data_IF_551609426398
#
_entry.id   IF_551609426398
#
_cell.length_a   1.000
_cell.length_b   1.000
_cell.length_c   1.000
_cell.angle_alpha   90.00
_cell.angle_beta   90.00
_cell.angle_gamma   90.00
#
_symmetry.space_group_name_H-M   'P 1'
#
loop_
_entity.id
_entity.type
_entity.pdbx_description
1 polymer ?
#
# COMPACT_ATOMS: atom_id res chain seq x y z
N UNK A 1 -3.08 14.34 1.37
CA UNK A 1 -3.32 13.42 2.49
C UNK A 1 -1.80 12.98 2.84
N UNK A 2 -1.03 12.21 2.12
CA UNK A 2 0.59 11.79 2.41
C UNK A 2 1.38 12.98 3.28
N UNK A 3 1.33 14.35 3.29
CA UNK A 3 2.05 15.16 3.57
C UNK A 3 1.45 15.32 5.56
N UNK A 4 0.59 15.27 5.22
CA UNK A 4 -0.33 15.30 6.62
C UNK A 4 -0.21 14.53 7.35
N UNK A 5 0.00 12.93 7.16
CA UNK A 5 0.81 11.72 7.65
C UNK A 5 1.98 11.81 8.10
N UNK A 6 3.02 12.21 7.17
CA UNK A 6 4.20 12.85 7.87
C UNK A 6 4.69 13.28 8.85
N UNK A 7 3.72 14.42 8.30
CA UNK A 7 3.82 15.51 9.59
C UNK A 7 3.44 15.05 10.83
N UNK A 8 2.13 14.33 10.65
CA UNK A 8 1.34 14.09 12.47
C UNK A 8 2.38 12.72 13.06
N UNK A 9 3.20 11.53 11.83
CA UNK A 9 4.18 10.54 12.43
C UNK A 9 5.47 11.87 12.94
N UNK A 10 5.99 12.43 12.60
CA UNK A 10 6.58 13.40 13.16
C UNK A 10 6.94 14.29 14.22
N UNK A 11 5.65 14.68 14.88
CA UNK A 11 5.26 15.50 15.54
C UNK A 11 4.94 14.54 16.69
N UNK A 12 4.47 13.21 16.28
CA UNK A 12 4.55 12.06 17.35
C UNK A 12 5.71 11.27 18.08
N UNK A 13 6.18 11.27 16.77
CA UNK A 13 7.54 11.27 17.68
C UNK A 13 8.64 12.02 18.06
N UNK A 14 8.33 13.22 17.98
CA UNK A 14 9.25 14.34 18.64
C UNK A 14 8.75 14.33 19.83
N UNK A 15 7.42 14.30 20.39
CA UNK A 15 6.46 14.28 21.61
C UNK A 15 7.03 12.97 22.06
N UNK A 16 6.94 12.17 21.39
CA UNK A 16 7.06 10.78 22.62
C UNK A 16 8.72 10.14 22.51
N UNK A 17 9.78 11.13 22.07
CA UNK A 17 11.27 10.27 21.78
C UNK A 17 11.17 9.31 21.03
N UNK A 18 10.56 8.96 20.10
CA UNK A 18 10.86 8.03 19.72
C UNK A 18 11.99 8.58 18.60
N UNK A 19 12.85 7.48 18.48
CA UNK A 19 14.36 8.06 17.56
C UNK A 19 14.28 7.95 16.23
N UNK A 20 14.29 8.53 15.29
CA UNK A 20 14.79 8.04 13.55
C UNK A 20 15.47 7.31 13.47
N UNK A 21 15.59 6.22 12.76
CA UNK A 21 16.56 5.15 12.07
C UNK A 21 17.77 6.63 11.27
N UNK A 22 19.09 5.90 11.99
CA UNK A 22 20.27 6.48 11.23
C UNK A 22 20.78 5.37 10.64
N UNK A 23 21.28 5.67 9.06
CA UNK A 23 21.42 4.70 7.96
C UNK A 23 22.82 4.48 8.26
N UNK A 24 23.51 5.59 9.04
CA UNK A 24 24.97 5.34 8.96
C UNK A 24 25.34 4.54 10.37
N UNK A 25 24.76 4.45 11.47
CA UNK A 25 24.70 3.56 12.09
C UNK A 25 23.97 2.84 12.60
N UNK A 26 22.84 2.56 12.04
CA UNK A 26 21.93 1.39 12.44
C UNK A 26 21.49 2.26 13.25
N UNK A 27 21.30 2.60 13.98
CA UNK A 27 20.33 3.28 15.37
C UNK A 27 19.07 4.38 14.98
N UNK A 28 17.91 3.89 15.92
CA UNK A 28 16.81 4.54 16.01
C UNK A 28 16.00 3.73 15.99
N UNK A 29 14.45 3.82 15.50
CA UNK A 29 13.46 2.80 15.75
C UNK A 29 12.63 2.92 14.33
N UNK A 30 12.33 3.95 13.96
CA UNK A 30 11.02 3.99 12.86
C UNK A 30 12.16 4.68 11.85
N UNK A 31 12.20 3.61 10.52
CA UNK A 31 12.75 3.87 9.50
C UNK A 31 12.11 4.54 8.14
N UNK A 32 10.71 4.14 7.64
CA UNK A 32 10.21 4.54 7.17
C UNK A 32 8.96 4.75 7.57
N UNK A 33 7.66 5.72 6.32
CA UNK A 33 6.27 5.83 5.89
C UNK A 33 6.04 5.65 4.81
N UNK A 34 5.36 4.48 4.55
CA UNK A 34 4.47 4.27 3.38
C UNK A 34 2.99 5.25 3.39
N UNK A 35 2.79 5.92 2.74
CA UNK A 35 1.75 5.99 2.79
C UNK A 35 0.98 5.65 1.38
N UNK A 36 -0.48 5.01 1.21
CA UNK A 36 -0.97 4.50 0.06
C UNK A 36 -2.17 5.48 0.60
N UNK A 37 -2.63 6.25 -0.84
CA UNK A 37 -4.32 6.65 -1.10
C UNK A 37 -5.00 5.94 -1.68
N UNK A 38 -5.93 5.20 -1.74
CA UNK A 38 -7.16 4.87 -2.90
C UNK A 38 -7.50 6.36 -3.11
N UNK A 39 -7.32 6.11 -4.75
CA UNK A 39 -7.75 7.02 -5.91
C UNK A 39 -8.99 7.44 -6.02
N UNK A 40 -10.25 6.48 -5.84
CA UNK A 40 -11.27 6.60 -6.11
C UNK A 40 -12.26 6.66 -4.36
N UNK A 41 -11.77 5.43 -3.52
CA UNK A 41 -11.75 5.43 -2.18
C UNK A 41 -11.58 6.67 -1.40
N UNK A 42 -10.36 6.91 -1.52
CA UNK A 42 -9.90 8.08 -0.44
C UNK A 42 -9.15 7.35 0.85
N UNK A 43 -9.72 6.39 0.51
CA UNK A 43 -8.47 5.66 1.82
C UNK A 43 -7.38 5.34 2.27
N UNK A 44 -6.25 5.51 3.51
CA UNK A 44 -5.32 5.68 3.67
C UNK A 44 -4.69 4.63 4.59
N UNK A 45 -3.82 3.94 3.76
CA UNK A 45 -2.87 3.01 4.79
C UNK A 45 -1.66 3.48 5.15
N UNK A 46 -1.57 3.32 6.08
CA UNK A 46 0.35 3.61 6.42
C UNK A 46 0.89 2.75 6.65
N UNK A 47 1.85 2.34 6.63
CA UNK A 47 3.05 1.53 6.64
C UNK A 47 4.17 1.94 7.36
N UNK A 48 4.47 2.11 8.77
CA UNK A 48 5.54 2.19 9.52
C UNK A 48 6.91 1.61 9.57
N UNK A 49 7.41 1.51 9.17
CA UNK A 49 8.89 0.78 8.74
C UNK A 49 9.06 1.01 10.11
N UNK A 50 9.91 -0.08 11.08
CA UNK A 50 10.50 0.00 12.19
C UNK A 50 12.02 -1.18 12.07
N UNK A 51 12.64 -0.32 12.67
CA UNK A 51 13.99 -1.42 12.67
C UNK A 51 13.96 -2.39 13.98
N UNK A 52 12.84 -2.96 14.37
CA UNK A 52 12.50 -3.90 15.05
C UNK A 52 11.01 -4.40 15.50
N UNK A 53 11.05 -5.38 16.35
CA UNK A 53 9.38 -5.81 16.57
C UNK A 53 8.75 -5.09 17.32
N UNK A 54 9.19 -4.52 18.66
CA UNK A 54 8.67 -3.84 19.55
C UNK A 54 7.79 -2.80 19.17
N UNK A 55 6.99 -2.09 19.27
CA UNK A 55 6.36 -1.05 18.93
C UNK A 55 6.26 -0.18 20.38
N UNK A 56 6.72 0.29 21.00
CA UNK A 56 6.34 1.21 21.98
C UNK A 56 5.31 1.95 21.76
N UNK A 57 4.23 1.82 22.88
CA UNK A 57 2.88 2.70 22.93
C UNK A 57 2.10 2.71 21.46
N UNK A 58 2.15 1.08 20.86
CA UNK A 58 1.49 1.23 19.49
C UNK A 58 0.10 1.73 19.56
N UNK A 59 -0.45 1.52 19.96
CA UNK A 59 -1.80 1.99 20.88
C UNK A 59 -1.83 3.15 20.34
N UNK A 60 -1.54 3.87 21.33
CA UNK A 60 -1.59 5.25 21.65
C UNK A 60 -0.89 6.13 20.31
N UNK A 61 0.21 5.61 19.31
CA UNK A 61 0.44 6.14 18.52
C UNK A 61 -0.81 5.93 17.28
N UNK A 62 -1.18 5.06 17.75
CA UNK A 62 -2.13 4.35 16.57
C UNK A 62 -3.60 5.89 16.53
N UNK A 63 -3.90 5.55 17.86
CA UNK A 63 -5.38 6.30 18.52
C UNK A 63 -4.34 8.33 18.06
N UNK A 64 -3.45 8.39 18.13
CA UNK A 64 -3.20 10.00 17.69
C UNK A 64 -2.64 10.21 16.52
N UNK A 65 -2.53 9.55 16.14
CA UNK A 65 -2.39 9.54 14.34
C UNK A 65 -3.56 9.19 13.75
N UNK A 66 -4.59 8.86 14.13
CA UNK A 66 -6.13 8.75 13.24
C UNK A 66 -6.87 9.91 14.06
N UNK A 67 -6.91 10.89 15.32
CA UNK A 67 -7.35 11.67 15.39
C UNK A 67 -6.56 12.77 14.73
N UNK A 68 -5.62 12.55 14.20
CA UNK A 68 -4.77 14.28 13.54
C UNK A 68 -5.21 13.84 12.17
N UNK A 69 -5.33 12.85 11.42
CA UNK A 69 -5.58 12.48 10.04
C UNK A 69 -6.76 11.32 10.32
N UNK A 70 -8.09 11.40 10.34
CA UNK A 70 -9.10 10.83 10.39
C UNK A 70 -9.04 10.21 8.67
N UNK A 71 -8.71 10.26 8.39
CA UNK A 71 -8.66 9.71 6.57
C UNK A 71 -7.64 8.34 6.84
N UNK A 72 -7.05 8.36 8.03
CA UNK A 72 -6.28 7.19 8.04
C UNK A 72 -7.00 6.15 8.05
N UNK A 73 -7.41 4.84 7.31
CA UNK A 73 -8.34 3.71 6.99
C UNK A 73 -7.96 2.22 7.96
N UNK A 74 -6.28 2.73 7.70
CA UNK A 74 -5.77 1.63 8.44
C UNK A 74 -4.23 1.55 8.84
N UNK A 75 -3.42 1.31 9.95
CA UNK A 75 -2.31 1.04 10.35
C UNK A 75 -1.50 0.09 9.97
N UNK A 76 0.02 -0.50 9.71
CA UNK A 76 0.66 -1.79 9.44
C UNK A 76 2.09 -0.89 10.13
N UNK A 77 2.37 -2.17 10.86
CA UNK A 77 3.63 -1.77 11.14
C UNK A 77 4.57 -3.62 10.30
N UNK A 78 5.82 -2.59 9.68
CA UNK A 78 6.75 -3.06 8.68
C UNK A 78 7.94 -3.44 9.50
N UNK A 79 8.29 -4.74 9.84
CA UNK A 79 9.77 -4.64 10.34
C UNK A 79 10.38 -5.09 9.36
N UNK A 80 11.72 -4.06 9.05
CA UNK A 80 12.66 -4.35 9.08
C UNK A 80 14.43 -3.91 9.33
N UNK A 81 15.03 -4.98 9.77
CA UNK A 81 16.24 -4.88 10.89
C UNK A 81 17.20 -4.77 9.60
N UNK A 82 17.35 -5.41 8.27
CA UNK A 82 18.47 -5.31 7.29
C UNK A 82 18.61 -4.32 7.09
N UNK A 83 20.54 -3.66 7.06
CA UNK A 83 21.06 -2.98 6.27
C UNK A 83 21.28 -3.06 4.97
N UNK A 84 20.01 -2.73 4.30
CA UNK A 84 19.89 -2.86 2.65
C UNK A 84 19.23 -1.30 2.30
N UNK A 85 18.95 -1.00 0.82
CA UNK A 85 18.18 0.18 0.31
C UNK A 85 16.72 -0.44 0.27
N UNK A 86 16.66 -1.51 0.71
CA UNK A 86 14.93 -2.18 0.53
C UNK A 86 14.25 -1.68 1.77
N UNK A 87 12.78 -0.90 1.50
CA UNK A 87 12.50 -0.37 2.56
C UNK A 87 11.59 -1.60 3.21
N UNK A 88 10.49 -2.37 2.71
CA UNK A 88 9.70 -3.66 3.31
C UNK A 88 10.68 -4.34 3.71
N UNK A 89 10.41 -4.64 5.29
CA UNK A 89 10.76 -6.20 5.57
C UNK A 89 9.30 -7.19 5.63
N UNK A 90 10.24 -8.38 5.73
CA UNK A 90 9.45 -9.91 5.63
C UNK A 90 7.75 -9.83 6.69
N UNK A 91 8.19 -9.15 7.75
CA UNK A 91 7.33 -9.20 8.65
C UNK A 91 6.28 -8.27 9.06
N UNK A 92 5.16 -8.47 9.22
CA UNK A 92 3.82 -7.55 9.34
C UNK A 92 3.12 -7.59 10.74
N UNK A 93 3.01 -6.22 11.52
CA UNK A 93 1.28 -6.86 12.14
C UNK A 93 0.29 -5.59 11.66
N UNK A 94 -0.50 -5.53 12.26
CA UNK A 94 -2.15 -4.96 11.82
C UNK A 94 -1.60 -4.05 13.25
N UNK A 95 -1.99 -2.77 13.20
CA UNK A 95 -1.65 -2.25 14.29
C UNK A 95 -3.20 -1.62 14.90
N UNK A 96 -3.65 -1.09 13.02
CA UNK A 96 -5.08 -0.23 13.18
C UNK A 96 -5.76 -0.68 12.20
N UNK A 97 -6.84 -0.78 11.93
CA UNK A 97 -8.39 -1.51 10.72
C UNK A 97 -7.89 -2.70 10.83
N UNK A 98 -8.16 -2.99 9.36
CA UNK A 98 -8.45 -4.17 8.59
C UNK A 98 -6.83 -4.47 8.39
N UNK A 99 -5.78 -3.49 7.45
CA UNK A 99 -4.46 -4.14 7.17
C UNK A 99 -4.33 -4.05 6.01
N UNK A 100 -5.72 -3.49 5.10
CA UNK A 100 -5.71 -3.02 3.92
C UNK A 100 -6.78 -1.80 3.58
N UNK A 101 -6.21 -1.34 2.17
CA UNK A 101 -7.53 -0.40 1.90
C UNK A 101 -8.27 -0.61 0.26
N UNK A 102 -9.32 -0.50 0.15
CA UNK A 102 -10.25 -1.05 -1.11
C UNK A 102 -9.95 0.09 -1.94
N UNK A 103 -9.50 0.15 -3.12
CA UNK A 103 -9.85 1.22 -4.44
C UNK A 103 -10.64 0.38 -5.61
N UNK A 104 -11.20 1.13 -6.46
CA UNK A 104 -11.48 1.15 -7.58
C UNK A 104 -10.73 1.13 -8.76
N UNK A 105 -10.74 0.29 -9.59
CA UNK A 105 -9.69 0.53 -11.39
C UNK A 105 -10.34 -0.34 -12.24
N UNK A 106 -10.60 0.30 -13.08
CA UNK A 106 -11.35 0.10 -14.66
C UNK A 106 -12.94 -0.71 -13.86
N UNK A 107 -13.40 -0.03 -13.24
CA UNK A 107 -14.86 -0.22 -12.38
C UNK A 107 -14.78 -1.33 -11.83
N UNK A 108 -13.70 -2.33 -11.27
CA UNK A 108 -13.30 -3.40 -10.07
C UNK A 108 -12.66 -3.02 -8.97
N UNK A 109 -12.97 -3.46 -7.78
CA UNK A 109 -12.46 -2.86 -6.57
C UNK A 109 -11.90 -4.19 -6.08
N UNK A 110 -10.50 -3.75 -6.25
CA UNK A 110 -8.91 -4.06 -5.49
C UNK A 110 -8.74 -4.08 -3.77
N UNK A 111 -8.73 -5.16 -3.29
CA UNK A 111 -7.98 -4.90 -1.38
C UNK A 111 -6.41 -4.81 -2.04
N UNK A 112 -5.93 -3.83 -1.19
CA UNK A 112 -4.69 -3.00 -1.52
C UNK A 112 -4.02 -3.45 -0.18
N UNK A 113 -2.83 -4.14 -0.30
CA UNK A 113 -2.31 -4.40 1.09
C UNK A 113 -0.87 -3.53 1.02
N UNK A 114 0.09 -3.63 2.49
CA UNK A 114 1.26 -2.63 2.36
C UNK A 114 2.17 -3.29 1.33
N UNK A 115 2.33 -4.51 1.03
CA UNK A 115 3.19 -5.30 -0.15
C UNK A 115 2.75 -5.65 -1.66
N UNK A 116 1.17 -4.96 -1.50
CA UNK A 116 0.73 -5.13 -2.82
C UNK A 116 1.63 -4.09 -4.15
N UNK A 117 1.66 -4.25 -4.99
CA UNK A 117 2.03 -3.64 -6.25
C UNK A 117 0.75 -3.09 -6.57
N UNK A 118 0.62 -2.04 -6.64
CA UNK A 118 -0.37 -0.82 -7.30
C UNK A 118 0.24 0.06 -8.26
N UNK A 119 -0.68 0.21 -8.99
CA UNK A 119 -0.22 1.62 -9.79
C UNK A 119 -0.58 3.12 -9.43
N UNK A 120 0.41 3.87 -9.27
CA UNK A 120 0.27 4.67 -8.02
C UNK A 120 -0.64 5.89 -8.75
N UNK A 121 -0.47 5.76 -10.24
CA UNK A 121 -1.24 6.67 -11.25
C UNK A 121 -2.70 6.11 -12.11
N UNK A 122 -3.31 5.93 -11.12
CA UNK A 122 -4.76 5.25 -11.35
C UNK A 122 -5.29 5.53 -12.75
N UNK A 123 -5.50 7.01 -13.34
CA UNK A 123 -6.09 7.61 -14.09
C UNK A 123 -5.69 7.03 -15.68
N UNK A 124 -4.12 6.73 -15.24
CA UNK A 124 -3.31 6.93 -16.90
C UNK A 124 -3.08 4.88 -16.69
N UNK A 125 -3.14 4.37 -15.65
CA UNK A 125 -3.52 2.86 -15.61
C UNK A 125 -4.74 2.22 -16.09
N UNK A 126 -6.10 3.29 -16.13
CA UNK A 126 -7.37 2.92 -16.89
C UNK A 126 -6.99 3.14 -18.42
N UNK A 127 -6.22 4.36 -18.80
CA UNK A 127 -6.03 4.73 -20.20
C UNK A 127 -5.33 3.86 -20.80
N UNK A 128 -3.88 3.02 -19.82
CA UNK A 128 -3.23 1.89 -20.04
C UNK A 128 -3.81 0.89 -20.72
N UNK A 129 -4.66 0.30 -19.52
CA UNK A 129 -5.86 -0.84 -19.49
C UNK A 129 -6.96 -0.87 -20.75
N UNK A 130 -7.33 0.05 -20.88
CA UNK A 130 -8.10 0.07 -21.95
C UNK A 130 -7.61 0.18 -22.93
N UNK A 131 -6.58 0.36 -23.16
CA UNK A 131 -5.85 0.53 -24.53
C UNK A 131 -5.44 -1.02 -24.68
N UNK A 132 -4.54 -1.63 -23.59
CA UNK A 132 -4.30 -2.99 -24.11
C UNK A 132 -5.23 -3.97 -24.22
N UNK A 133 -6.30 -3.84 -23.56
CA UNK A 133 -7.56 -4.40 -23.78
C UNK A 133 -8.07 -4.15 -25.19
N UNK A 134 -8.44 -3.09 -25.46
CA UNK A 134 -8.56 -2.47 -27.24
C UNK A 134 -7.88 -3.75 -27.99
N UNK A 135 -6.37 -3.22 -28.14
CA UNK A 135 -5.57 -3.42 -29.19
C UNK A 135 -5.34 -5.37 -28.38
N UNK A 136 -6.39 -6.04 -27.83
CA UNK A 136 -5.60 -7.36 -27.77
C UNK A 136 -7.03 -8.09 -28.69
N UNK A 137 -7.92 -7.39 -29.25
CA UNK A 137 -9.11 -7.50 -29.41
C UNK A 137 -10.22 -8.72 -29.06
N UNK A 138 -10.38 -8.87 -27.95
CA UNK A 138 -11.12 -10.01 -27.06
C UNK A 138 -12.66 -10.36 -27.92
N UNK A 139 -12.81 -11.58 -28.38
CA UNK A 139 -13.97 -11.83 -28.77
C UNK A 139 -14.49 -12.92 -28.03
N UNK A 140 -14.47 -12.79 -26.61
CA UNK A 140 -15.09 -13.71 -25.92
C UNK A 140 -14.61 -15.59 -26.07
N UNK A 141 -13.70 -15.60 -26.41
CA UNK A 141 -13.08 -17.63 -26.68
C UNK A 141 -12.13 -17.08 -26.43
N UNK A 142 -11.14 -16.17 -25.94
CA UNK A 142 -10.06 -16.22 -26.10
C UNK A 142 -9.32 -16.52 -24.07
N UNK A 143 -8.26 -17.31 -24.21
CA UNK A 143 -7.34 -17.25 -22.84
C UNK A 143 -5.96 -16.30 -22.49
N UNK A 144 -6.53 -15.58 -21.64
CA UNK A 144 -5.23 -14.45 -21.88
C UNK A 144 -4.41 -14.77 -20.30
N UNK A 145 -3.16 -15.01 -21.01
CA UNK A 145 -1.91 -15.38 -19.90
C UNK A 145 -1.31 -14.02 -19.26
N UNK A 146 -1.47 -13.91 -17.69
CA UNK A 146 -0.98 -12.34 -17.38
C UNK A 146 0.00 -12.99 -16.36
N UNK A 147 1.35 -13.33 -17.40
CA UNK A 147 2.48 -13.93 -16.81
C UNK A 147 3.25 -13.63 -15.58
N UNK A 148 3.10 -11.97 -15.42
CA UNK A 148 3.46 -11.44 -14.04
C UNK A 148 2.69 -10.71 -13.28
N UNK A 149 1.39 -11.39 -12.72
CA UNK A 149 0.10 -10.91 -12.47
C UNK A 149 0.22 -9.98 -11.36
N UNK A 150 1.03 -10.17 -10.24
CA UNK A 150 0.97 -9.60 -8.83
C UNK A 150 -0.03 -9.37 -8.58
N UNK A 151 -1.22 -8.59 -8.40
CA UNK A 151 -2.60 -8.66 -7.62
C UNK A 151 -3.50 -8.87 -8.67
N UNK A 152 -2.95 -8.93 -9.74
CA UNK A 152 -4.12 -9.54 -10.84
C UNK A 152 -4.81 -8.25 -12.03
N UNK A 153 -4.11 -7.06 -11.49
CA UNK A 153 -5.12 -5.98 -11.64
C UNK A 153 -5.51 -5.91 -13.46
N UNK A 154 -4.66 -6.06 -14.27
CA UNK A 154 -4.99 -6.17 -15.57
C UNK A 154 -5.44 -7.29 -16.16
N UNK A 155 -5.46 -8.67 -15.62
CA UNK A 155 -5.96 -9.81 -16.11
C UNK A 155 -7.17 -9.82 -15.51
N UNK A 156 -8.01 -9.34 -14.11
CA UNK A 156 -9.00 -9.22 -13.88
C UNK A 156 -9.49 -8.49 -15.05
N UNK A 157 -9.57 -7.10 -15.26
CA UNK A 157 -9.75 -5.96 -16.15
C UNK A 157 -10.15 -6.80 -17.79
N UNK A 158 -9.31 -7.89 -17.81
CA UNK A 158 -9.53 -8.25 -19.19
C UNK A 158 -10.69 -9.51 -19.25
N UNK A 159 -10.63 -10.08 -17.92
CA UNK A 159 -11.75 -11.08 -17.47
C UNK A 159 -12.89 -10.17 -17.70
N UNK A 160 -13.07 -8.94 -16.91
CA UNK A 160 -14.15 -8.19 -16.95
C UNK A 160 -14.49 -7.71 -18.36
N UNK A 161 -13.37 -7.73 -19.64
CA UNK A 161 -14.01 -6.80 -20.32
C UNK A 161 -13.56 -8.08 -21.86
N UNK A 162 -13.88 -9.11 -21.60
CA UNK A 162 -14.76 -10.44 -22.42
C UNK A 162 -13.69 -11.43 -22.36
N UNK A 163 -12.76 -11.51 -21.79
CA UNK A 163 -11.85 -12.87 -22.28
C UNK A 163 -12.31 -14.05 -21.40
N UNK A 164 -12.63 -14.75 -22.48
CA UNK A 164 -13.11 -16.33 -22.09
C UNK A 164 -12.32 -17.45 -20.53
N UNK A 165 -11.54 -17.01 -20.45
CA UNK A 165 -10.07 -17.20 -19.22
C UNK A 165 -9.02 -16.07 -19.03
N UNK A 166 -8.58 -16.84 -18.04
CA UNK A 166 -7.69 -15.50 -17.47
C UNK A 166 -6.87 -16.39 -16.60
N UNK A 167 -5.20 -16.22 -16.83
CA UNK A 167 -4.63 -17.36 -15.84
C UNK A 167 -3.18 -16.41 -15.78
N UNK A 168 -3.20 -16.07 -14.24
CA UNK A 168 -2.06 -15.21 -13.44
C UNK A 168 -1.22 -16.18 -12.13
#
# INVERSE_FOLDING_TARGET
>A
TAKKVTLAIRDIMARWSMEPYNEDTGAGFVRHAVVRVGHKSGEVLVTVVTNGEEFPASKAFCRELVRRVPEVTTIVQNVNTRQTNVILGDKERVLFGPGFILDTLCGLTFRISSQSFYQVNATQTEVLYDEAIRLANLTGVETVIDAYCGTGTIGLVAASRGAARVIG
#
